data_IF_942768422304
#
_entry.id   IF_942768422304
#
_cell.length_a   1.000
_cell.length_b   1.000
_cell.length_c   1.000
_cell.angle_alpha   90.00
_cell.angle_beta   90.00
_cell.angle_gamma   90.00
#
_symmetry.space_group_name_H-M   'P 1'
#
loop_
_entity.id
_entity.type
_entity.pdbx_description
1 polymer ?
#
# COMPACT_ATOMS: atom_id res chain seq x y z
N UNK A 1 -22.68 26.14 24.86
CA UNK A 1 -21.46 25.70 24.51
C UNK A 1 -20.93 26.43 22.92
N UNK A 2 -19.95 27.11 23.58
CA UNK A 2 -18.84 27.82 22.15
C UNK A 2 -18.35 26.58 21.65
N UNK A 3 -17.77 26.12 20.48
CA UNK A 3 -16.47 25.46 19.79
C UNK A 3 -16.11 26.16 19.15
N UNK A 4 -15.06 26.32 19.67
CA UNK A 4 -13.75 27.09 18.45
C UNK A 4 -13.27 25.53 17.42
N UNK A 5 -13.67 26.14 16.18
CA UNK A 5 -13.05 25.62 15.14
C UNK A 5 -11.61 25.34 14.91
N UNK A 6 -11.24 24.37 15.09
CA UNK A 6 -9.57 23.73 14.99
C UNK A 6 -9.31 24.26 14.10
N UNK A 7 -8.51 25.15 14.20
CA UNK A 7 -7.49 25.72 12.93
C UNK A 7 -6.88 24.55 11.96
N UNK A 8 -6.82 24.21 10.88
CA UNK A 8 -7.09 22.93 10.52
C UNK A 8 -5.02 23.62 9.60
N UNK A 9 -4.87 24.57 9.72
CA UNK A 9 -3.90 24.90 9.36
C UNK A 9 -1.86 24.19 9.89
N UNK A 10 -2.44 23.71 11.39
CA UNK A 10 -1.10 22.84 11.73
C UNK A 10 -0.95 21.31 11.48
N UNK A 11 -2.09 20.84 10.42
CA UNK A 11 -1.88 19.18 10.16
C UNK A 11 -1.36 19.05 8.63
N UNK A 12 -0.02 20.19 8.83
CA UNK A 12 0.86 19.19 7.26
C UNK A 12 1.21 18.13 8.11
N UNK A 13 0.38 17.35 7.79
CA UNK A 13 1.04 15.51 8.18
C UNK A 13 2.43 14.83 7.33
N UNK A 14 3.61 15.29 8.09
CA UNK A 14 5.03 15.06 7.51
C UNK A 14 4.45 13.33 6.83
N UNK A 15 5.37 13.63 5.79
CA UNK A 15 5.24 12.23 5.12
C UNK A 15 6.04 11.58 5.98
N UNK A 16 5.82 10.17 6.44
CA UNK A 16 6.45 9.00 7.28
C UNK A 16 6.59 8.03 6.32
N UNK A 17 8.05 8.27 5.64
CA UNK A 17 8.84 7.61 4.88
C UNK A 17 9.91 6.15 5.77
N UNK A 18 9.94 5.05 5.10
CA UNK A 18 10.45 3.60 5.44
C UNK A 18 11.30 3.10 4.35
N UNK A 19 12.44 3.08 4.44
CA UNK A 19 13.19 1.96 3.20
C UNK A 19 12.98 0.42 3.40
N UNK A 20 12.78 -0.06 2.35
CA UNK A 20 11.78 -1.15 2.08
C UNK A 20 12.35 -1.87 0.83
N UNK A 21 12.67 -3.44 1.08
CA UNK A 21 12.75 -3.99 -0.37
C UNK A 21 11.28 -4.56 -0.89
N UNK A 22 10.84 -5.16 -1.83
CA UNK A 22 9.69 -5.84 -2.50
C UNK A 22 10.10 -6.90 -1.76
N UNK A 23 11.16 -7.63 -1.56
CA UNK A 23 11.31 -9.11 -1.22
C UNK A 23 10.80 -8.60 0.28
N UNK A 24 10.78 -8.04 1.05
CA UNK A 24 10.17 -7.83 2.90
C UNK A 24 8.49 -7.57 2.44
N UNK A 25 8.19 -6.95 1.19
CA UNK A 25 6.66 -6.89 0.48
C UNK A 25 6.15 -8.45 0.89
N UNK A 26 6.82 -9.01 -0.19
CA UNK A 26 6.53 -10.51 -0.66
C UNK A 26 6.81 -11.04 1.27
N UNK A 27 7.15 -11.59 1.95
CA UNK A 27 7.46 -11.43 3.05
C UNK A 27 6.53 -11.82 4.42
N UNK A 28 6.62 -9.79 4.09
CA UNK A 28 5.19 -9.80 4.90
C UNK A 28 3.65 -10.14 4.64
N UNK A 29 3.66 -10.04 2.96
CA UNK A 29 2.31 -10.37 2.91
C UNK A 29 2.10 -12.25 2.25
N UNK A 30 3.52 -12.69 2.96
CA UNK A 30 3.55 -14.34 2.76
C UNK A 30 3.23 -14.89 1.74
N UNK A 31 3.67 -14.31 0.42
CA UNK A 31 3.77 -14.29 -1.24
C UNK A 31 2.13 -14.16 -1.67
N UNK A 32 0.94 -13.90 -0.57
CA UNK A 32 0.11 -14.03 -1.12
C UNK A 32 -0.47 -12.66 -1.49
N UNK A 33 -1.06 -12.89 -2.29
CA UNK A 33 -2.39 -11.59 -3.13
C UNK A 33 -3.42 -11.30 -2.50
N UNK A 34 -2.88 -9.90 -2.56
CA UNK A 34 -3.95 -9.32 -1.30
C UNK A 34 -5.39 -9.08 -1.42
N UNK A 35 -5.94 -9.05 -2.96
CA UNK A 35 -7.16 -9.32 -3.85
C UNK A 35 -7.85 -10.41 -3.28
N UNK A 36 -7.52 -11.62 -4.31
CA UNK A 36 -7.77 -12.60 -4.34
C UNK A 36 -7.49 -13.95 -3.41
N UNK A 37 -5.92 -13.66 -2.18
CA UNK A 37 -5.62 -14.92 -1.52
C UNK A 37 -4.71 -15.95 -2.52
N UNK A 38 -4.65 -15.77 -3.74
CA UNK A 38 -3.75 -16.50 -4.21
C UNK A 38 -2.70 -16.36 -4.27
N UNK A 39 -1.48 -17.35 -4.59
CA UNK A 39 -0.31 -17.20 -4.45
C UNK A 39 0.23 -16.19 -5.92
N UNK A 40 1.20 -15.42 -5.87
CA UNK A 40 2.39 -14.62 -7.01
C UNK A 40 2.86 -15.41 -6.94
N UNK A 41 3.45 -15.34 -8.21
CA UNK A 41 4.39 -15.79 -8.69
C UNK A 41 5.37 -14.69 -8.92
N UNK A 42 6.71 -14.12 -8.24
CA UNK A 42 7.39 -13.06 -7.53
C UNK A 42 8.57 -13.57 -9.26
N UNK A 43 8.52 -14.55 -9.85
CA UNK A 43 9.11 -14.58 -10.63
C UNK A 43 8.57 -14.57 -12.40
N UNK A 44 7.85 -14.28 -12.36
CA UNK A 44 6.47 -14.01 -13.86
C UNK A 44 6.58 -12.60 -13.75
N UNK A 45 6.90 -12.57 -15.35
CA UNK A 45 6.36 -11.15 -15.23
C UNK A 45 4.84 -10.49 -16.45
N UNK A 46 4.43 -12.08 -16.03
CA UNK A 46 2.96 -11.57 -16.49
C UNK A 46 1.37 -11.52 -15.81
N UNK A 47 0.54 -12.11 -16.05
CA UNK A 47 -0.65 -11.28 -15.50
C UNK A 47 -0.96 -12.14 -13.91
N UNK A 48 -0.09 -13.37 -13.56
CA UNK A 48 -0.04 -13.98 -12.45
C UNK A 48 1.74 -13.42 -11.66
N UNK A 49 1.96 -11.95 -12.15
CA UNK A 49 3.34 -11.66 -11.68
C UNK A 49 3.26 -10.94 -10.49
N UNK A 50 3.70 -10.30 -9.53
CA UNK A 50 3.99 -9.43 -8.81
C UNK A 50 3.83 -8.27 -9.36
N UNK A 51 2.89 -6.99 -8.51
CA UNK A 51 2.62 -6.09 -8.60
C UNK A 51 2.34 -5.37 -7.06
N UNK A 52 2.68 -4.24 -7.19
CA UNK A 52 3.19 -3.61 -5.52
C UNK A 52 2.07 -2.56 -5.45
N UNK A 53 1.04 -2.36 -4.59
CA UNK A 53 0.27 -1.35 -4.55
C UNK A 53 0.07 -0.55 -2.95
N UNK A 54 -0.17 0.40 -2.91
CA UNK A 54 -1.01 1.24 -1.38
C UNK A 54 -1.97 1.06 -1.15
N UNK A 55 -2.03 0.04 -0.01
CA UNK A 55 -3.32 0.00 0.86
C UNK A 55 -4.19 1.28 0.68
N UNK A 56 -3.48 2.32 1.17
CA UNK A 56 -4.19 3.76 0.91
C UNK A 56 -3.20 4.49 0.76
N UNK A 57 -4.16 5.49 -0.69
CA UNK A 57 -2.95 6.37 -1.29
C UNK A 57 -1.98 7.46 -0.60
N UNK A 58 -1.10 7.52 -1.29
CA UNK A 58 0.28 8.35 -0.28
C UNK A 58 -0.61 9.51 0.23
N UNK A 59 -1.43 10.15 -1.03
CA UNK A 59 -2.31 11.92 -0.66
C UNK A 59 -2.95 11.48 0.62
N UNK A 60 -3.46 10.72 0.83
CA UNK A 60 -4.34 10.26 2.04
C UNK A 60 -3.83 10.41 3.49
N UNK A 61 -2.87 9.00 2.91
CA UNK A 61 -2.31 8.38 4.40
C UNK A 61 -1.13 8.94 4.69
N UNK A 62 -0.09 9.91 3.80
CA UNK A 62 0.88 10.35 4.19
C UNK A 62 2.21 9.55 4.60
N UNK A 63 2.17 7.95 4.07
CA UNK A 63 3.18 6.86 4.64
C UNK A 63 3.38 6.01 3.60
N UNK A 64 4.49 5.82 3.48
CA UNK A 64 5.16 5.63 2.43
C UNK A 64 6.08 4.59 3.41
N UNK A 65 5.32 3.32 4.26
CA UNK A 65 5.62 2.66 4.78
C UNK A 65 5.55 0.85 4.34
N UNK A 66 6.42 -0.16 4.77
CA UNK A 66 6.51 -1.22 4.39
C UNK A 66 4.54 -1.83 5.19
N UNK A 67 4.01 -1.31 6.10
CA UNK A 67 2.96 -1.42 6.14
C UNK A 67 1.19 -0.85 5.36
N UNK A 68 2.18 -0.23 4.72
CA UNK A 68 1.41 0.19 4.02
C UNK A 68 1.35 0.04 2.26
N UNK A 69 2.22 -0.96 2.50
CA UNK A 69 2.64 -1.65 1.04
C UNK A 69 1.98 -3.00 0.98
N UNK A 70 1.28 -3.30 -0.28
CA UNK A 70 0.54 -4.85 -0.54
C UNK A 70 1.28 -5.24 -1.62
N UNK A 71 1.02 -6.51 -1.50
CA UNK A 71 1.47 -7.38 -2.58
C UNK A 71 0.24 -7.48 -3.81
N UNK A 72 0.13 -7.59 -4.63
CA UNK A 72 -1.08 -8.10 -5.82
C UNK A 72 -0.67 -8.75 -7.25
N UNK A 73 -1.44 -9.57 -7.81
CA UNK A 73 -1.17 -9.91 -9.00
C UNK A 73 -1.19 -8.38 -10.07
N UNK A 74 -0.43 -8.63 -11.26
CA UNK A 74 -0.94 -7.48 -12.20
C UNK A 74 -2.06 -7.46 -12.63
N UNK A 75 -2.78 -8.83 -13.06
CA UNK A 75 -4.29 -8.93 -13.11
C UNK A 75 -5.18 -8.01 -12.24
N UNK A 76 -4.54 -8.00 -10.69
CA UNK A 76 -5.29 -7.45 -9.59
C UNK A 76 -5.07 -5.88 -9.30
N UNK A 77 -4.01 -5.32 -10.31
CA UNK A 77 -3.45 -4.32 -10.14
C UNK A 77 -4.84 -3.34 -10.88
N UNK A 78 -5.20 -2.11 -10.38
CA UNK A 78 -5.90 -1.96 -11.09
C UNK A 78 -7.87 -2.22 -10.52
N UNK A 79 -8.56 -3.01 -9.78
CA UNK A 79 -9.61 -3.58 -8.91
C UNK A 79 -9.78 -1.41 -8.12
N UNK A 80 -10.85 -1.25 -9.42
CA UNK A 80 -11.58 -0.21 -8.88
C UNK A 80 -12.93 -0.89 -8.33
N UNK A 81 -13.22 -0.92 -6.67
CA UNK A 81 -14.48 -0.31 -6.31
C UNK A 81 -14.06 0.49 -5.36
#
# INVERSE_FOLDING_TARGET
>A
MYVRPVDVSELESELVVESFTDSQVVEKCGGLCAKCHELVDVGSSGADGAAFVWKVPLEKSHSATLANRLLVHKRCEGGTS
#
